data_IF_935840985714
#
_entry.id   IF_935840985714
#
_cell.length_a   1.000
_cell.length_b   1.000
_cell.length_c   1.000
_cell.angle_alpha   90.00
_cell.angle_beta   90.00
_cell.angle_gamma   90.00
#
_symmetry.space_group_name_H-M   'P 1'
#
loop_
_entity.id
_entity.type
_entity.pdbx_description
1 polymer ?
#
# COMPACT_ATOMS: atom_id res chain seq x y z
N UNK A 1 -30.85 62.22 28.55
CA UNK A 1 -31.88 61.56 27.53
C UNK A 1 -30.47 61.35 26.00
N UNK A 2 -29.83 59.88 26.20
CA UNK A 2 -29.82 58.84 26.67
C UNK A 2 -28.97 58.00 26.40
N UNK A 3 -28.24 57.46 27.09
CA UNK A 3 -26.72 56.83 27.03
C UNK A 3 -27.34 55.20 26.56
N UNK A 4 -26.85 54.47 25.63
CA UNK A 4 -26.74 53.30 26.04
C UNK A 4 -25.47 52.03 25.13
N UNK A 5 -25.36 51.75 25.98
CA UNK A 5 -24.32 50.89 26.08
C UNK A 5 -25.01 49.30 25.63
N UNK A 6 -24.30 48.68 24.37
CA UNK A 6 -23.93 47.22 24.01
C UNK A 6 -22.94 46.90 24.51
N UNK A 7 -23.08 45.81 25.38
CA UNK A 7 -21.82 44.84 26.24
C UNK A 7 -21.43 43.99 25.09
N UNK A 8 -20.30 43.36 25.56
CA UNK A 8 -19.87 42.09 25.05
C UNK A 8 -20.00 41.27 26.27
N UNK A 9 -20.57 40.78 25.83
CA UNK A 9 -20.84 38.98 26.45
C UNK A 9 -19.77 38.48 26.78
N UNK A 10 -19.16 38.04 28.19
CA UNK A 10 -17.84 37.38 27.90
C UNK A 10 -18.01 35.81 27.85
N UNK A 11 -17.02 35.47 26.63
CA UNK A 11 -16.44 34.62 26.57
C UNK A 11 -15.99 33.41 27.68
N UNK A 12 -16.71 32.66 27.99
CA UNK A 12 -16.73 31.66 29.35
C UNK A 12 -15.73 31.00 28.83
N UNK A 13 -14.53 30.86 30.10
CA UNK A 13 -13.46 29.98 29.90
C UNK A 13 -13.40 28.79 30.24
N UNK A 14 -15.00 28.25 30.97
CA UNK A 14 -14.65 27.28 31.27
C UNK A 14 -15.63 26.17 29.97
N UNK A 15 -15.79 26.00 28.93
CA UNK A 15 -16.09 25.60 27.79
C UNK A 15 -14.50 24.99 27.23
N UNK A 16 -13.75 26.21 27.30
CA UNK A 16 -12.16 25.89 26.70
C UNK A 16 -11.50 24.74 27.14
N UNK A 17 -11.69 24.41 28.84
CA UNK A 17 -10.98 23.73 29.52
C UNK A 17 -11.84 22.39 29.46
N UNK A 18 -12.93 22.39 29.40
CA UNK A 18 -13.50 20.76 28.56
C UNK A 18 -13.37 20.59 27.81
N UNK A 19 -12.98 21.06 26.68
CA UNK A 19 -13.19 20.46 25.13
C UNK A 19 -11.51 19.63 25.16
N UNK A 20 -10.59 20.76 26.09
CA UNK A 20 -8.92 20.12 26.01
C UNK A 20 -8.62 18.90 27.12
N UNK A 21 -9.97 19.06 27.90
CA UNK A 21 -9.87 18.05 28.74
C UNK A 21 -10.42 16.56 27.84
N UNK A 22 -11.54 16.81 27.52
CA UNK A 22 -11.91 15.31 26.65
C UNK A 22 -11.16 14.77 25.11
N UNK A 23 -10.17 16.34 24.57
CA UNK A 23 -9.20 15.70 23.18
C UNK A 23 -7.68 15.91 23.98
N UNK A 24 -7.64 15.37 25.48
CA UNK A 24 -6.59 14.93 25.88
C UNK A 24 -6.89 13.29 25.95
N UNK A 25 -8.42 13.42 26.97
CA UNK A 25 -8.58 11.96 27.06
C UNK A 25 -8.89 11.11 25.80
N UNK A 26 -9.68 11.58 24.75
CA UNK A 26 -9.55 11.01 23.83
C UNK A 26 -8.32 10.54 23.32
N UNK A 27 -6.91 11.44 23.23
CA UNK A 27 -5.78 11.26 23.00
C UNK A 27 -5.19 10.35 23.63
N UNK A 28 -5.49 9.62 24.82
CA UNK A 28 -5.26 9.13 26.05
C UNK A 28 -5.79 7.92 25.38
N UNK A 29 -7.36 7.85 25.18
CA UNK A 29 -8.11 6.89 24.52
C UNK A 29 -7.17 6.19 23.36
N UNK A 30 -7.21 6.84 22.73
CA UNK A 30 -6.46 6.72 20.91
C UNK A 30 -4.67 5.96 21.00
N UNK A 31 -3.93 6.32 21.74
CA UNK A 31 -2.81 5.98 22.40
C UNK A 31 -3.46 4.56 23.04
N UNK A 32 -3.88 4.05 23.45
CA UNK A 32 -4.17 3.30 24.25
C UNK A 32 -4.58 1.81 23.61
N UNK A 33 -5.38 2.56 22.50
CA UNK A 33 -5.62 1.50 21.25
C UNK A 33 -4.65 1.05 20.03
N UNK A 34 -3.76 1.95 20.38
CA UNK A 34 -2.77 1.88 19.26
C UNK A 34 -1.34 0.99 19.65
N UNK A 35 -0.99 0.68 21.07
CA UNK A 35 -0.12 -0.12 21.07
C UNK A 35 -0.51 -0.92 22.13
N UNK A 36 -0.50 -2.80 21.83
CA UNK A 36 0.64 -3.41 22.80
C UNK A 36 1.94 -2.70 23.23
N UNK A 37 2.06 -2.27 24.70
CA UNK A 37 3.80 -1.99 24.95
C UNK A 37 4.76 -2.28 23.96
N UNK A 38 5.56 -1.32 23.33
CA UNK A 38 6.63 -1.70 22.81
C UNK A 38 7.63 -3.04 23.46
N UNK A 39 7.55 -2.77 24.98
CA UNK A 39 7.47 -3.83 25.88
C UNK A 39 7.30 -5.21 25.37
N UNK A 40 6.04 -5.48 25.50
CA UNK A 40 5.45 -6.78 24.91
C UNK A 40 5.76 -7.40 23.84
N UNK A 41 6.07 -6.17 22.45
CA UNK A 41 6.68 -6.74 21.40
C UNK A 41 7.97 -7.92 21.56
N UNK A 42 9.11 -6.51 22.40
CA UNK A 42 10.36 -6.79 22.42
C UNK A 42 10.53 -8.35 23.25
N UNK A 43 9.82 -8.03 24.36
CA UNK A 43 9.67 -9.29 25.31
C UNK A 43 9.10 -10.67 24.18
N UNK A 44 7.94 -10.81 23.34
CA UNK A 44 7.65 -11.71 22.92
C UNK A 44 9.17 -11.79 21.54
N UNK A 45 9.85 -10.86 20.40
CA UNK A 45 11.10 -10.90 19.56
C UNK A 45 11.92 -11.78 20.81
N UNK A 46 12.55 -11.35 22.06
CA UNK A 46 13.76 -12.15 22.86
C UNK A 46 12.91 -13.32 23.02
N UNK A 47 11.64 -13.94 23.17
CA UNK A 47 11.46 -14.92 23.83
C UNK A 47 11.98 -16.41 22.27
N UNK A 48 12.20 -15.57 21.34
CA UNK A 48 12.83 -16.59 20.37
C UNK A 48 13.75 -17.46 19.65
N UNK A 49 14.62 -16.93 21.05
CA UNK A 49 15.90 -17.79 21.08
C UNK A 49 16.83 -17.49 19.73
N UNK A 50 17.38 -18.57 19.20
CA UNK A 50 18.25 -18.62 18.47
C UNK A 50 17.65 -18.84 16.41
N UNK A 51 16.33 -19.26 16.64
CA UNK A 51 15.31 -19.66 15.50
C UNK A 51 14.93 -17.66 14.86
N UNK A 52 14.99 -17.03 16.13
CA UNK A 52 14.52 -15.63 15.47
C UNK A 52 13.32 -15.54 14.66
N UNK A 53 13.16 -14.28 14.65
CA UNK A 53 11.70 -13.97 13.70
C UNK A 53 11.23 -13.98 12.42
N UNK A 54 9.75 -13.90 12.31
CA UNK A 54 9.50 -13.47 10.92
C UNK A 54 8.32 -12.41 11.07
N UNK A 55 8.50 -11.26 10.40
CA UNK A 55 7.85 -10.17 10.11
C UNK A 55 6.72 -10.96 9.01
N UNK A 56 5.45 -10.52 9.49
CA UNK A 56 4.21 -10.74 8.58
C UNK A 56 3.35 -9.30 8.23
N UNK A 57 3.07 -9.19 7.30
CA UNK A 57 1.75 -7.97 7.00
C UNK A 57 1.72 -7.81 5.29
N UNK A 58 0.10 -8.30 4.72
CA UNK A 58 0.06 -7.90 3.81
C UNK A 58 -0.26 -6.15 3.29
N UNK A 59 -0.06 -5.51 3.81
CA UNK A 59 0.13 -3.82 4.18
C UNK A 59 -1.59 -3.60 4.65
N UNK A 60 -1.83 -2.18 4.73
CA UNK A 60 -2.64 -1.35 5.59
C UNK A 60 -4.61 -1.38 4.61
N UNK A 61 -4.16 -1.97 3.00
CA UNK A 61 -5.72 -2.21 2.38
C UNK A 61 -6.35 -3.52 2.43
N UNK A 62 -5.80 -4.33 3.18
CA UNK A 62 -6.40 -5.45 2.91
C UNK A 62 -6.61 -5.62 4.46
N UNK A 63 -7.94 -5.11 4.76
CA UNK A 63 -8.75 -5.19 5.89
C UNK A 63 -9.05 -6.92 6.83
N UNK A 64 -9.90 -7.32 5.73
CA UNK A 64 -9.62 -9.19 5.49
C UNK A 64 -10.34 -9.71 4.68
N UNK A 65 -9.21 -11.28 5.28
CA UNK A 65 -9.25 -12.01 4.75
C UNK A 65 -10.22 -13.00 5.06
N UNK A 66 -10.43 -14.21 3.98
CA UNK A 66 -11.59 -15.48 4.34
C UNK A 66 -11.32 -16.09 5.66
N UNK A 67 -12.18 -16.39 6.46
CA UNK A 67 -11.43 -17.23 7.47
C UNK A 67 -10.57 -18.61 7.29
N UNK A 68 -10.91 -19.45 5.55
CA UNK A 68 -10.06 -20.56 5.20
C UNK A 68 -8.88 -20.00 5.06
N UNK A 69 -8.30 -18.61 4.12
CA UNK A 69 -7.16 -18.40 4.06
C UNK A 69 -6.61 -17.81 5.30
N UNK A 70 -7.36 -17.05 5.84
CA UNK A 70 -6.35 -16.97 7.50
C UNK A 70 -6.07 -18.37 8.01
N UNK A 71 -7.00 -19.91 8.63
CA UNK A 71 -6.67 -20.62 9.14
C UNK A 71 -5.56 -21.38 7.98
N UNK A 72 -5.24 -21.17 6.94
CA UNK A 72 -4.31 -22.13 5.82
C UNK A 72 -3.15 -21.34 6.38
N UNK A 73 -3.12 -20.42 6.26
CA UNK A 73 -1.99 -19.26 6.70
C UNK A 73 -1.33 -19.45 8.03
N UNK A 74 -2.29 -19.55 9.36
CA UNK A 74 -1.96 -20.16 10.43
C UNK A 74 -1.31 -21.29 10.22
N UNK A 75 -1.67 -22.16 10.16
CA UNK A 75 -1.61 -23.25 9.68
C UNK A 75 -0.29 -23.50 9.50
N UNK A 76 0.22 -22.92 8.23
CA UNK A 76 1.59 -22.92 7.91
C UNK A 76 2.42 -22.20 9.08
N UNK A 77 2.26 -21.20 9.54
CA UNK A 77 3.15 -20.45 10.64
C UNK A 77 3.16 -21.01 11.86
N UNK A 78 2.14 -22.33 12.25
CA UNK A 78 2.68 -22.78 13.30
C UNK A 78 3.38 -23.93 13.37
N UNK A 79 3.90 -24.20 12.00
CA UNK A 79 4.89 -25.17 11.63
C UNK A 79 6.29 -24.52 11.31
N UNK A 80 6.75 -23.27 11.41
CA UNK A 80 7.97 -23.16 11.40
C UNK A 80 8.25 -22.64 12.82
N UNK A 81 9.66 -22.55 13.58
CA UNK A 81 10.19 -22.41 14.95
C UNK A 81 10.40 -21.34 15.44
N UNK A 82 10.36 -20.15 14.29
CA UNK A 82 10.51 -18.83 14.35
C UNK A 82 9.38 -18.60 15.45
N UNK A 83 9.64 -17.08 15.82
CA UNK A 83 7.94 -16.30 16.74
C UNK A 83 7.81 -15.64 15.44
N UNK A 84 6.77 -15.09 15.04
CA UNK A 84 5.67 -14.64 14.26
C UNK A 84 5.24 -13.19 14.34
N UNK A 85 5.17 -12.65 14.25
CA UNK A 85 4.82 -11.32 14.18
C UNK A 85 3.53 -10.75 12.82
N UNK A 86 2.27 -11.08 13.18
CA UNK A 86 1.37 -11.40 11.91
C UNK A 86 0.78 -9.96 12.21
N UNK A 87 0.97 -8.63 11.48
CA UNK A 87 -0.46 -7.70 11.49
C UNK A 87 -1.55 -8.12 10.43
N UNK A 88 -2.51 -8.15 11.85
CA UNK A 88 -3.64 -8.49 10.87
C UNK A 88 -5.08 -8.00 11.76
N UNK A 89 -5.59 -7.89 10.89
CA UNK A 89 -7.49 -6.43 10.95
C UNK A 89 -7.87 -7.75 11.53
N UNK A 90 -7.99 -8.78 10.98
CA UNK A 90 -9.76 -10.00 10.98
C UNK A 90 -9.81 -10.47 11.72
N UNK A 91 -10.30 -11.56 11.92
CA UNK A 91 -11.18 -12.88 13.10
C UNK A 91 -9.78 -13.61 12.82
N UNK A 92 -9.50 -13.89 14.36
CA UNK A 92 -8.25 -14.87 14.86
C UNK A 92 -8.70 -16.01 14.30
N UNK A 93 -7.42 -16.69 13.52
CA UNK A 93 -7.42 -17.62 13.00
C UNK A 93 -7.63 -18.74 14.47
N UNK A 94 -8.33 -20.31 14.12
CA UNK A 94 -8.83 -21.19 14.76
C UNK A 94 -7.19 -22.04 15.01
N UNK A 95 -6.42 -21.96 13.54
CA UNK A 95 -5.27 -22.73 13.43
C UNK A 95 -3.75 -22.06 13.93
N UNK A 96 -4.08 -20.90 14.45
CA UNK A 96 -3.41 -20.20 15.29
C UNK A 96 -2.81 -20.81 15.98
N UNK A 97 -1.40 -20.86 15.62
CA UNK A 97 0.03 -21.27 16.63
C UNK A 97 0.68 -20.90 17.84
N UNK A 98 1.03 -20.94 18.90
CA UNK A 98 1.38 -20.37 20.06
C UNK A 98 2.82 -19.50 19.80
N UNK A 99 3.24 -19.56 18.39
CA UNK A 99 4.93 -19.12 17.93
C UNK A 99 4.28 -17.73 17.12
N UNK A 100 2.84 -17.79 17.17
CA UNK A 100 2.61 -16.62 16.35
C UNK A 100 1.78 -15.72 17.31
N UNK A 101 1.70 -14.51 17.19
CA UNK A 101 1.13 -13.17 18.05
C UNK A 101 0.28 -11.91 16.66
N UNK A 102 -0.88 -12.32 17.20
CA UNK A 102 -1.27 -11.19 16.16
C UNK A 102 -1.37 -9.32 16.71
N UNK A 103 -1.42 -8.62 15.54
CA UNK A 103 -1.10 -7.18 16.19
C UNK A 103 -2.12 -6.21 14.89
N UNK A 104 -2.92 -5.31 15.35
CA UNK A 104 -3.70 -4.69 14.42
C UNK A 104 -2.54 -3.51 13.58
N UNK A 105 -1.08 -3.15 14.83
CA UNK A 105 0.06 -2.70 14.00
C UNK A 105 0.94 -3.10 14.22
N UNK A 106 1.93 -2.88 13.73
CA UNK A 106 3.85 -3.25 14.44
C UNK A 106 4.85 -1.97 13.59
N UNK A 107 5.19 -2.08 14.57
CA UNK A 107 6.72 -1.21 14.24
C UNK A 107 7.66 -1.90 13.17
N UNK A 108 6.98 -1.65 11.44
CA UNK A 108 7.31 -2.72 10.92
C UNK A 108 9.14 -2.35 10.76
N UNK A 109 9.21 -1.10 10.35
CA UNK A 109 10.95 -0.98 10.09
C UNK A 109 11.69 -1.16 11.25
N UNK A 110 11.55 -1.01 12.38
CA UNK A 110 12.08 -1.27 13.33
C UNK A 110 12.04 -2.79 13.80
N UNK A 111 11.40 -3.89 13.36
CA UNK A 111 11.21 -5.27 13.49
C UNK A 111 11.70 -5.84 12.52
N UNK A 112 12.47 -5.10 11.32
CA UNK A 112 13.03 -5.15 10.21
C UNK A 112 14.30 -5.30 10.68
N UNK A 113 15.06 -4.25 10.92
CA UNK A 113 16.29 -3.93 11.50
C UNK A 113 16.79 -4.53 12.42
N UNK A 114 15.72 -5.11 13.34
CA UNK A 114 15.91 -5.79 14.57
C UNK A 114 17.02 -7.73 14.10
N UNK A 115 17.66 -7.56 14.87
CA UNK A 115 18.70 -8.84 14.42
C UNK A 115 18.89 -9.77 14.40
N UNK A 116 17.45 -10.40 15.25
CA UNK A 116 16.92 -11.28 15.29
C UNK A 116 15.55 -11.94 13.77
N UNK A 117 15.50 -10.68 12.80
CA UNK A 117 14.87 -11.00 11.69
C UNK A 117 15.11 -12.15 10.79
N UNK A 118 14.40 -13.12 10.14
CA UNK A 118 14.97 -13.79 9.63
C UNK A 118 14.34 -13.75 8.54
N UNK A 119 13.18 -13.64 8.04
CA UNK A 119 12.15 -13.44 6.69
C UNK A 119 10.99 -12.47 7.34
N UNK A 120 10.70 -11.96 5.98
CA UNK A 120 9.66 -10.68 6.05
C UNK A 120 8.61 -11.67 4.76
N UNK A 121 7.43 -11.86 5.35
CA UNK A 121 5.94 -12.07 4.22
C UNK A 121 5.66 -10.67 4.37
N UNK A 122 5.41 -10.42 3.08
CA UNK A 122 4.85 -8.90 2.60
C UNK A 122 4.00 -9.40 0.93
N UNK A 123 3.05 -8.36 1.16
CA UNK A 123 2.78 -7.96 -0.58
C UNK A 123 3.36 -7.40 -1.34
N UNK A 124 4.55 -7.04 -1.12
CA UNK A 124 5.17 -6.46 -2.37
C UNK A 124 4.88 -5.18 -2.31
N UNK A 125 4.16 -4.00 -1.50
CA UNK A 125 4.67 -2.90 -1.61
C UNK A 125 5.85 -1.98 -1.67
N UNK A 126 6.12 -1.47 -2.19
CA UNK A 126 7.12 -0.79 -2.55
C UNK A 126 7.86 -0.39 -1.56
N UNK A 127 7.34 0.15 0.18
CA UNK A 127 8.10 1.34 0.96
C UNK A 127 8.49 -0.07 2.10
N UNK A 128 7.43 -1.44 1.77
CA UNK A 128 7.82 -2.53 2.66
C UNK A 128 9.21 -3.08 2.10
N UNK A 129 9.18 -3.52 0.44
CA UNK A 129 10.48 -3.84 0.07
C UNK A 129 11.65 -3.25 0.57
N UNK A 130 11.70 -1.71 0.36
CA UNK A 130 12.65 -0.96 0.56
C UNK A 130 13.03 -0.61 2.27
N UNK A 131 12.28 -0.82 2.67
CA UNK A 131 12.73 -1.53 4.12
C UNK A 131 13.54 -2.77 4.08
N UNK A 132 12.90 -3.73 3.83
CA UNK A 132 13.46 -5.33 3.83
C UNK A 132 14.60 -5.18 3.12
N UNK A 133 14.85 -4.48 1.86
CA UNK A 133 16.58 -4.44 1.40
C UNK A 133 17.45 -3.39 2.26
N UNK A 134 16.92 -1.93 2.77
CA UNK A 134 17.60 -1.63 3.98
C UNK A 134 18.74 -1.95 4.88
N UNK A 135 17.47 -3.12 5.31
CA UNK A 135 17.77 -4.24 6.72
C UNK A 135 18.50 -5.36 5.82
N UNK A 136 18.64 -5.66 4.96
CA UNK A 136 18.91 -6.83 4.08
C UNK A 136 18.25 -8.07 4.46
N UNK A 137 17.08 -8.12 4.53
CA UNK A 137 15.90 -8.99 5.28
C UNK A 137 15.32 -9.79 3.76
N UNK A 138 15.87 -11.21 3.33
CA UNK A 138 14.69 -12.11 2.76
C UNK A 138 13.49 -12.12 2.68
N UNK A 139 12.58 -12.19 2.02
CA UNK A 139 10.77 -12.30 2.06
C UNK A 139 10.30 -13.56 1.25
N UNK A 140 9.39 -13.68 1.61
CA UNK A 140 8.12 -14.15 0.84
C UNK A 140 7.29 -13.18 0.53
N UNK A 141 6.69 -13.48 -0.78
CA UNK A 141 6.01 -11.92 -1.81
C UNK A 141 4.84 -13.23 -1.94
N UNK A 142 3.52 -11.81 -1.43
CA UNK A 142 2.38 -12.47 -1.77
C UNK A 142 1.52 -11.62 -2.24
N UNK A 143 1.91 -11.26 -3.98
CA UNK A 143 1.80 -9.93 -4.68
C UNK A 143 -0.50 -9.73 -4.63
N UNK A 144 -0.71 -8.83 -4.70
CA UNK A 144 -2.02 -8.80 -4.87
C UNK A 144 -2.96 -7.90 -5.52
N UNK A 145 -1.98 -6.83 -5.88
CA UNK A 145 -2.75 -5.89 -7.18
C UNK A 145 -1.42 -5.00 -7.62
N UNK A 146 -1.93 -3.74 -8.31
CA UNK A 146 -1.32 -2.71 -8.67
C UNK A 146 0.49 -3.37 -9.17
N UNK A 147 1.56 -2.41 -8.72
CA UNK A 147 2.54 -2.87 -9.07
C UNK A 147 3.79 -4.16 -8.45
N UNK A 148 2.45 -4.67 -7.08
CA UNK A 148 3.07 -5.42 -6.26
C UNK A 148 3.68 -7.02 -6.92
N UNK A 149 2.84 -7.27 -8.03
CA UNK A 149 3.27 -8.78 -8.94
C UNK A 149 5.02 -8.40 -9.53
N UNK A 150 5.23 -7.01 -9.76
CA UNK A 150 5.97 -6.98 -10.42
C UNK A 150 7.17 -6.02 -9.54
N UNK A 151 7.18 -5.83 -8.80
CA UNK A 151 7.97 -5.59 -7.28
C UNK A 151 8.76 -7.23 -6.52
N UNK A 152 7.92 -7.88 -6.66
CA UNK A 152 8.16 -9.67 -6.06
C UNK A 152 8.97 -9.93 -7.31
N UNK A 153 8.48 -9.83 -8.40
CA UNK A 153 9.17 -10.70 -9.99
C UNK A 153 11.00 -9.94 -9.40
N UNK A 154 11.02 -8.45 -9.60
CA UNK A 154 12.31 -8.11 -9.27
C UNK A 154 12.90 -8.82 -8.55
N UNK A 155 12.41 -8.66 -6.76
CA UNK A 155 13.19 -9.61 -5.96
C UNK A 155 13.21 -10.89 -6.01
N UNK A 156 12.33 -11.56 -6.37
CA UNK A 156 13.05 -13.06 -7.11
C UNK A 156 14.16 -13.33 -8.15
N UNK A 157 14.15 -11.76 -8.95
CA UNK A 157 15.23 -12.23 -10.19
C UNK A 157 16.68 -11.80 -9.70
N UNK A 158 16.70 -11.07 -8.37
CA UNK A 158 17.64 -10.61 -7.71
C UNK A 158 17.67 -11.52 -6.48
N UNK A 159 17.21 -13.02 -6.64
CA UNK A 159 17.45 -14.36 -5.65
C UNK A 159 17.25 -13.48 -4.12
N UNK A 160 16.25 -12.38 -3.75
CA UNK A 160 16.04 -11.97 -2.90
C UNK A 160 14.55 -12.19 -1.75
N UNK A 161 13.72 -12.98 -2.82
CA UNK A 161 12.40 -13.63 -2.48
C UNK A 161 12.16 -14.72 -3.06
N UNK A 162 10.78 -15.27 -2.92
CA UNK A 162 10.31 -16.42 -3.19
C UNK A 162 8.47 -15.88 -3.41
N UNK A 163 8.00 -15.84 -4.76
CA UNK A 163 6.58 -15.55 -4.80
C UNK A 163 5.99 -16.61 -4.49
N UNK A 164 5.05 -16.56 -3.86
CA UNK A 164 3.70 -17.15 -3.97
C UNK A 164 2.50 -16.76 -4.26
N UNK A 165 1.09 -17.33 -4.72
CA UNK A 165 -0.04 -16.85 -5.07
C UNK A 165 -0.86 -17.01 -4.27
N UNK A 166 -2.20 -15.83 -3.27
CA UNK A 166 -2.36 -15.97 -2.36
C UNK A 166 -3.82 -16.65 -3.13
N UNK A 167 -4.57 -17.02 -4.10
CA UNK A 167 -5.58 -17.38 -4.48
C UNK A 167 -5.12 -19.14 -4.72
N UNK A 168 -4.19 -19.43 -5.10
CA UNK A 168 -3.54 -20.77 -5.34
C UNK A 168 -2.78 -21.53 -3.97
N UNK A 169 -2.26 -20.50 -3.34
CA UNK A 169 -1.19 -21.34 -2.28
C UNK A 169 -1.92 -22.51 -1.48
N UNK A 170 -0.84 -23.09 -1.46
CA UNK A 170 -1.53 -24.11 0.06
C UNK A 170 -0.48 -23.74 1.51
N UNK A 171 -1.05 -24.41 2.69
CA UNK A 171 0.12 -24.40 3.99
C UNK A 171 0.67 -24.85 3.20
N UNK A 172 1.51 -25.85 2.70
CA UNK A 172 2.35 -26.57 2.60
C UNK A 172 3.47 -25.71 1.46
N UNK A 173 2.82 -24.75 0.54
CA UNK A 173 3.79 -24.28 -0.54
C UNK A 173 4.39 -22.77 0.33
N UNK A 174 3.34 -22.11 1.29
CA UNK A 174 3.51 -21.00 2.53
C UNK A 174 5.19 -21.48 3.08
N UNK A 175 4.48 -22.89 3.71
CA UNK A 175 6.00 -23.08 4.55
C UNK A 175 7.67 -23.70 3.87
N UNK A 176 7.71 -24.18 2.43
CA UNK A 176 8.40 -24.56 1.47
C UNK A 176 9.09 -23.19 1.85
N UNK A 177 8.36 -22.56 0.93
CA UNK A 177 8.64 -20.86 0.79
C UNK A 177 9.18 -20.77 1.83
N UNK A 178 8.93 -20.57 2.96
CA UNK A 178 9.44 -20.00 4.04
C UNK A 178 11.07 -20.62 4.50
N UNK A 179 10.91 -21.72 4.60
CA UNK A 179 11.80 -22.96 4.83
C UNK A 179 13.13 -22.90 3.94
N UNK A 180 12.80 -22.42 2.25
CA UNK A 180 13.29 -22.02 1.50
C UNK A 180 14.30 -20.37 1.53
N UNK A 181 13.74 -19.08 1.87
CA UNK A 181 14.24 -17.94 2.34
C UNK A 181 14.66 -17.96 3.86
N UNK A 182 14.70 -18.70 4.92
CA UNK A 182 15.22 -18.99 6.12
C UNK A 182 16.27 -19.46 6.00
N UNK A 183 16.47 -21.03 5.28
CA UNK A 183 17.51 -21.78 5.43
C UNK A 183 18.60 -22.09 4.13
N UNK A 184 18.44 -21.16 3.30
CA UNK A 184 18.75 -21.57 2.18
C UNK A 184 20.16 -19.69 2.23
N UNK A 185 21.66 -19.91 2.43
CA UNK A 185 21.96 -19.04 2.81
C UNK A 185 21.98 -17.98 1.58
N UNK A 186 21.87 -18.29 0.37
CA UNK A 186 21.83 -17.50 -1.22
C UNK A 186 20.59 -16.15 -0.87
N UNK A 187 19.65 -16.49 0.26
CA UNK A 187 18.53 -15.36 0.04
C UNK A 187 18.44 -14.35 0.19
N UNK A 188 19.40 -14.42 2.20
CA UNK A 188 20.30 -14.02 3.04
C UNK A 188 21.10 -12.82 2.07
N UNK A 189 22.12 -13.65 1.73
CA UNK A 189 23.26 -12.82 1.24
C UNK A 189 23.30 -12.34 0.21
N UNK A 190 22.02 -12.53 -0.60
CA UNK A 190 21.97 -11.36 -1.90
C UNK A 190 20.77 -10.05 -1.32
N UNK A 191 20.49 -10.34 -0.33
CA UNK A 191 19.09 -9.53 0.55
C UNK A 191 20.35 -8.55 1.33
N UNK A 192 21.26 -9.31 1.96
CA UNK A 192 22.34 -8.27 2.16
C UNK A 192 22.89 -7.62 1.48
N UNK A 193 23.28 -7.99 0.21
CA UNK A 193 24.18 -7.48 -1.25
C UNK A 193 23.43 -6.26 -1.65
N UNK A 194 21.89 -6.31 -1.80
CA UNK A 194 21.09 -5.40 -2.21
C UNK A 194 20.94 -4.62 -0.93
N UNK A 195 21.11 -4.76 0.19
CA UNK A 195 21.37 -3.58 1.18
C UNK A 195 21.96 -2.56 1.48
N UNK A 196 23.43 -3.51 1.22
CA UNK A 196 24.93 -2.98 0.89
C UNK A 196 25.07 -1.62 -0.27
N UNK A 197 24.36 -2.14 -1.25
CA UNK A 197 24.02 -1.21 -2.55
C UNK A 197 23.19 0.15 -2.07
N UNK A 198 22.16 -0.32 -1.52
CA UNK A 198 20.92 1.09 -0.87
C UNK A 198 22.01 1.67 -0.15
N UNK A 199 23.11 1.10 0.83
CA UNK A 199 23.56 2.04 1.60
C UNK A 199 24.57 2.73 0.75
N UNK A 200 24.98 2.49 0.06
CA UNK A 200 26.34 3.26 -1.23
C UNK A 200 25.78 4.01 -1.43
N UNK A 201 25.39 5.69 -1.40
CA UNK A 201 25.33 6.70 -1.57
C UNK A 201 26.19 7.76 -1.75
N UNK A 202 26.52 8.05 -2.87
CA UNK A 202 27.34 9.92 -2.36
C UNK A 202 27.09 10.78 -1.44
N UNK A 203 25.36 11.02 -1.31
CA UNK A 203 24.88 11.68 -0.07
C UNK A 203 24.37 11.15 0.39
N UNK A 204 24.52 11.71 1.47
CA UNK A 204 23.75 10.54 2.78
C UNK A 204 21.84 11.61 3.07
N UNK A 205 21.02 10.16 2.70
CA UNK A 205 19.86 10.84 3.22
C UNK A 205 19.46 12.10 3.44
N UNK A 206 19.73 12.03 4.54
CA UNK A 206 19.49 13.73 5.30
C UNK A 206 19.73 14.83 4.38
N UNK A 207 21.29 14.88 4.06
CA UNK A 207 21.80 15.56 3.85
C UNK A 207 21.18 16.25 2.39
N UNK A 208 20.85 14.62 1.37
CA UNK A 208 20.40 15.45 0.19
C UNK A 208 18.95 15.92 0.40
N UNK A 209 18.06 16.05 1.59
CA UNK A 209 16.93 16.44 1.96
C UNK A 209 17.30 17.31 2.45
N UNK A 210 18.47 18.42 3.46
CA UNK A 210 18.33 19.55 3.60
C UNK A 210 18.50 20.16 2.32
N UNK A 211 19.42 19.77 1.44
CA UNK A 211 19.93 20.35 0.23
C UNK A 211 18.43 20.58 -0.26
N UNK A 212 17.52 19.50 -0.99
CA UNK A 212 16.07 20.25 -1.84
C UNK A 212 15.42 21.07 -0.75
N UNK A 213 15.53 21.17 0.50
CA UNK A 213 14.38 22.08 1.17
C UNK A 213 15.14 23.64 0.96
N UNK A 214 16.53 23.50 1.51
CA UNK A 214 17.22 24.82 0.99
C UNK A 214 17.24 25.43 -0.18
N UNK A 215 17.29 24.18 -1.37
CA UNK A 215 17.20 24.62 -2.65
C UNK A 215 15.64 25.49 -3.13
N UNK A 216 14.70 24.70 -2.38
CA UNK A 216 13.13 25.55 -2.80
C UNK A 216 13.54 26.71 -1.77
N UNK A 217 13.61 26.88 -0.54
CA UNK A 217 13.84 27.90 0.11
C UNK A 217 14.56 29.26 -0.42
N UNK A 218 15.57 28.76 -1.14
CA UNK A 218 16.70 29.74 -1.89
C UNK A 218 16.02 30.35 -3.44
N UNK A 219 15.44 29.79 -3.85
CA UNK A 219 14.50 29.87 -4.79
C UNK A 219 12.94 30.26 -5.06
N UNK A 220 12.85 30.70 -4.17
CA UNK A 220 11.84 31.27 -3.55
C UNK A 220 9.99 30.72 -3.88
N UNK A 221 10.12 28.93 -3.66
CA UNK A 221 9.23 28.02 -3.75
C UNK A 221 9.73 27.17 -4.92
N UNK A 222 10.53 27.52 -5.73
CA UNK A 222 11.22 26.65 -6.97
C UNK A 222 9.68 26.55 -8.11
N UNK A 223 9.27 27.65 -8.07
CA UNK A 223 8.45 27.52 -9.38
C UNK A 223 8.29 26.51 -10.80
N UNK A 224 8.94 26.40 -11.09
CA UNK A 224 9.89 26.03 -12.29
C UNK A 224 9.96 24.11 -12.00
N UNK A 225 10.15 23.72 -10.68
CA UNK A 225 9.78 22.29 -10.42
C UNK A 225 8.22 21.94 -10.22
N UNK A 226 7.17 23.19 -9.88
CA UNK A 226 5.94 23.00 -9.84
C UNK A 226 5.04 22.40 -11.01
N UNK A 227 4.31 20.63 -10.71
CA UNK A 227 3.66 20.39 -11.94
C UNK A 227 2.79 21.64 -12.34
N UNK A 228 2.39 21.55 -13.75
CA UNK A 228 1.67 23.19 -14.24
C UNK A 228 0.40 22.40 -14.22
N UNK A 229 -0.22 21.35 -13.54
CA UNK A 229 -1.40 20.60 -13.20
C UNK A 229 -1.74 22.12 -12.06
N UNK A 230 -1.37 22.63 -11.60
CA UNK A 230 -1.65 23.40 -9.85
C UNK A 230 -2.35 24.72 -11.02
N UNK A 231 -1.90 24.96 -11.99
CA UNK A 231 -2.34 26.33 -12.73
C UNK A 231 -3.56 26.12 -13.59
N UNK A 232 -3.84 24.88 -13.95
CA UNK A 232 -4.74 24.40 -14.85
C UNK A 232 -6.14 24.50 -14.55
N UNK A 233 -6.91 25.34 -15.28
CA UNK A 233 -8.53 25.68 -14.23
C UNK A 233 -9.14 24.36 -14.71
N UNK A 234 -10.36 24.35 -14.05
CA UNK A 234 -11.23 23.24 -14.68
C UNK A 234 -11.76 22.69 -15.61
N UNK A 235 -11.73 23.34 -16.83
CA UNK A 235 -12.53 22.87 -17.87
C UNK A 235 -10.42 22.09 -18.37
N UNK A 236 -9.65 22.43 -18.57
CA UNK A 236 -8.41 21.98 -18.87
C UNK A 236 -8.06 21.22 -17.95
N UNK A 237 -8.11 20.90 -16.96
CA UNK A 237 -7.51 19.74 -15.71
C UNK A 237 -8.59 18.76 -16.40
N UNK A 238 -9.65 18.56 -16.61
CA UNK A 238 -10.40 17.26 -17.29
C UNK A 238 -10.63 17.64 -18.82
N UNK A 239 -10.11 18.17 -19.71
CA UNK A 239 -10.20 17.82 -21.01
C UNK A 239 -11.51 17.82 -21.81
N UNK A 240 -12.36 19.08 -21.46
CA UNK A 240 -13.53 18.99 -21.65
C UNK A 240 -13.68 19.46 -23.23
N UNK A 241 -12.43 20.04 -23.91
CA UNK A 241 -12.52 20.27 -25.42
C UNK A 241 -12.14 19.23 -25.98
N UNK A 242 -10.92 18.45 -25.02
CA UNK A 242 -10.87 16.98 -26.05
C UNK A 242 -12.15 16.10 -26.22
N UNK A 243 -12.62 16.34 -25.45
CA UNK A 243 -13.78 15.29 -24.77
C UNK A 243 -14.60 15.29 -25.89
N UNK A 244 -15.05 16.57 -25.89
CA UNK A 244 -16.18 17.59 -27.15
C UNK A 244 -15.74 16.96 -28.37
N UNK A 245 -14.47 17.22 -28.72
CA UNK A 245 -14.21 16.67 -29.82
C UNK A 245 -14.02 15.56 -30.35
N UNK A 246 -13.76 14.09 -29.61
CA UNK A 246 -14.28 13.04 -29.63
C UNK A 246 -15.55 13.00 -30.26
N UNK A 247 -16.53 13.58 -29.33
CA UNK A 247 -17.68 13.20 -29.40
C UNK A 247 -18.52 13.99 -30.41
N UNK A 248 -18.31 14.54 -31.06
CA UNK A 248 -18.43 15.40 -32.12
C UNK A 248 -17.77 14.60 -33.65
N UNK A 249 -16.50 13.74 -33.06
CA UNK A 249 -16.23 12.87 -34.06
C UNK A 249 -17.03 11.31 -34.28
N UNK A 250 -17.54 10.91 -32.93
CA UNK A 250 -18.00 9.99 -33.20
C UNK A 250 -19.80 10.21 -33.80
N UNK A 251 -20.24 11.23 -33.17
CA UNK A 251 -21.09 11.62 -33.92
C UNK A 251 -21.08 11.70 -35.85
N UNK A 252 -20.46 12.51 -36.26
CA UNK A 252 -20.35 12.15 -37.46
C UNK A 252 -20.07 11.12 -37.89
N UNK A 253 -19.32 10.38 -37.47
CA UNK A 253 -19.30 9.27 -38.18
C UNK A 253 -20.49 8.26 -38.24
N UNK A 254 -21.47 8.12 -36.71
CA UNK A 254 -22.43 7.84 -36.44
C UNK A 254 -23.74 8.05 -37.86
N UNK A 255 -23.49 9.73 -37.95
CA UNK A 255 -24.33 10.05 -38.67
C UNK A 255 -24.69 9.65 -40.33
N UNK A 256 -22.35 9.57 -40.99
CA UNK A 256 -22.66 9.50 -42.13
C UNK A 256 -22.56 7.93 -42.13
N UNK A 257 -22.60 6.75 -41.29
CA UNK A 257 -23.23 5.80 -41.44
C UNK A 257 -24.56 5.45 -41.42
N UNK A 258 -25.33 6.16 -40.77
CA UNK A 258 -26.96 5.69 -40.92
C UNK A 258 -27.14 6.11 -41.99
N UNK A 259 -27.28 7.31 -42.62
CA UNK A 259 -27.04 7.92 -44.08
C UNK A 259 -26.61 6.93 -45.26
N UNK A 260 -25.49 6.02 -44.97
CA UNK A 260 -25.13 5.10 -46.05
C UNK A 260 -25.93 4.07 -45.50
N UNK A 261 -26.35 3.48 -44.53
CA UNK A 261 -27.56 2.43 -44.39
C UNK A 261 -28.43 2.63 -44.82
N UNK A 262 -29.37 4.15 -44.43
CA UNK A 262 -30.56 4.82 -45.19
C UNK A 262 -30.70 4.50 -46.72
N UNK A 263 -29.56 5.41 -47.42
CA UNK A 263 -29.24 4.99 -48.84
C UNK A 263 -29.23 3.82 -49.67
N UNK A 264 -28.72 2.73 -48.47
CA UNK A 264 -28.45 1.51 -48.86
C UNK A 264 -30.23 0.83 -48.57
N UNK A 265 -30.81 0.77 -47.90
CA UNK A 265 -31.92 0.51 -47.95
C UNK A 265 -33.11 1.28 -49.19
N UNK A 266 -32.73 2.46 -49.03
CA UNK A 266 -34.10 3.23 -50.22
C UNK A 266 -33.36 2.75 -51.55
N UNK A 267 -32.45 2.57 -51.97
CA UNK A 267 -31.74 1.67 -53.03
C UNK A 267 -32.39 0.03 -53.40
N UNK A 268 -32.13 -0.47 -52.31
CA UNK A 268 -32.98 -1.88 -52.53
C UNK A 268 -34.12 -2.05 -52.56
N UNK A 269 -34.70 -0.92 -51.85
CA UNK A 269 -36.22 -0.67 -51.84
C UNK A 269 -36.97 -0.68 -53.18
N UNK A 270 -35.90 0.69 -53.68
CA UNK A 270 -36.15 1.08 -55.37
C UNK A 270 -36.43 0.05 -56.47
N UNK A 271 -35.01 -0.86 -56.15
CA UNK A 271 -34.67 -2.26 -57.08
C UNK A 271 -35.97 -3.70 -56.80
N UNK A 272 -36.19 -3.55 -55.58
CA UNK A 272 -37.29 -4.74 -55.39
C UNK A 272 -38.68 -3.83 -55.95
N UNK A 273 -39.27 -3.07 -56.06
CA UNK A 273 -40.27 -2.32 -56.51
C UNK A 273 -40.17 -2.43 -57.98
N UNK A 274 -38.99 -2.30 -58.91
CA UNK A 274 -38.25 -2.31 -60.03
C UNK A 274 -38.88 -3.79 -60.62
N UNK A 275 -38.32 -4.98 -60.21
CA UNK A 275 -38.40 -6.25 -60.46
C UNK A 275 -39.53 -6.83 -59.90
N UNK A 276 -40.56 -6.01 -59.47
CA UNK A 276 -42.01 -6.68 -59.77
C UNK A 276 -43.04 -5.93 -60.83
N UNK A 277 -42.54 -4.96 -61.47
CA UNK A 277 -43.38 -4.31 -62.38
C UNK A 277 -42.93 -4.76 -64.00
N UNK A 278 -42.11 -5.83 -63.82
CA UNK A 278 -41.68 -6.43 -65.14
C UNK A 278 -42.14 -7.98 -64.99
#
# INVERSE_FOLDING_TARGET
MATSHYGQQPFSASGRQGEKGQKRERRKQEGSIWQKPEVEIEEFVQSSGENGIVVFTLGSMIKDMSEERANMIASALAQIPQKVLWRFDGKKPDTLGSNTQLYKWIPQNDLLGHPKTRAFITHGGTNGIYEAIYHGVPMVGIPLFADQPDNIAHMEAKGAAVRVDLETLTSADLLNALRKVINDPLYKKNAMWLSAIQHDQPVKPLDRAVFWIEFVMCHKGAKHLRPALYNLNWFQYHSWDVIGFLLACVAIVTFFVIKCCLFCCAVFVKTSKKKKRE
#
